data_IF_461898833645
#
_entry.id   IF_461898833645
#
_cell.length_a   1.000
_cell.length_b   1.000
_cell.length_c   1.000
_cell.angle_alpha   90.00
_cell.angle_beta   90.00
_cell.angle_gamma   90.00
#
_symmetry.space_group_name_H-M   'P 1'
#
loop_
_entity.id
_entity.type
_entity.pdbx_description
1 polymer ?
#
# COMPACT_ATOMS: atom_id res chain seq x y z
N UNK A 1 9.21 11.16 4.16
CA UNK A 1 10.14 9.82 4.59
C UNK A 1 11.07 9.50 3.95
N UNK A 2 11.54 8.98 4.90
CA UNK A 2 12.92 8.05 4.01
C UNK A 2 12.73 6.63 4.23
N UNK A 3 13.13 5.65 3.44
CA UNK A 3 13.44 4.12 3.44
C UNK A 3 13.05 3.74 4.81
N UNK A 4 14.38 4.14 5.76
CA UNK A 4 14.60 3.77 6.81
C UNK A 4 13.48 4.13 8.22
N UNK A 5 12.88 5.53 8.06
CA UNK A 5 11.63 5.66 8.36
C UNK A 5 10.53 4.86 8.47
N UNK A 6 10.65 3.79 7.30
CA UNK A 6 9.60 3.57 6.71
C UNK A 6 9.53 1.84 7.41
N UNK A 7 10.65 1.60 7.21
CA UNK A 7 10.81 0.23 7.98
C UNK A 7 10.52 -0.25 9.64
N UNK A 8 10.43 1.33 10.37
CA UNK A 8 9.88 1.31 11.31
C UNK A 8 8.08 1.63 11.64
N UNK A 9 7.65 1.83 10.48
CA UNK A 9 5.96 2.03 10.77
C UNK A 9 5.68 0.75 11.33
N UNK A 10 3.96 0.62 11.84
CA UNK A 10 3.67 -0.41 12.04
C UNK A 10 2.83 -0.89 11.04
N UNK A 11 2.83 -2.26 10.24
CA UNK A 11 2.63 -2.89 9.55
C UNK A 11 0.95 -2.44 9.80
N UNK A 12 0.72 -3.14 10.22
CA UNK A 12 -1.33 -2.85 10.65
C UNK A 12 -1.24 -0.94 11.81
N UNK A 13 -2.62 -0.61 11.19
CA UNK A 13 -2.62 0.60 11.88
C UNK A 13 -4.34 -0.13 12.64
N UNK A 14 -3.91 -0.39 13.70
CA UNK A 14 -4.65 -0.80 14.58
C UNK A 14 -6.25 0.31 15.11
N UNK A 15 -6.11 1.29 14.72
CA UNK A 15 -6.58 2.31 15.13
C UNK A 15 -7.86 2.67 13.83
N UNK A 16 -7.11 2.45 12.51
CA UNK A 16 -8.43 2.40 11.50
C UNK A 16 -8.99 1.07 11.37
N UNK A 17 -8.36 -0.20 11.81
CA UNK A 17 -9.12 -1.41 11.85
C UNK A 17 -9.96 -1.67 13.00
N UNK A 18 -10.02 -1.15 13.84
CA UNK A 18 -10.97 -0.60 14.99
C UNK A 18 -12.55 0.15 14.53
N UNK A 19 -11.71 1.59 13.97
CA UNK A 19 -12.64 2.39 13.34
C UNK A 19 -13.01 2.17 12.28
N UNK A 20 -12.52 1.14 11.32
CA UNK A 20 -13.42 0.00 10.60
C UNK A 20 -14.36 -0.65 10.98
N UNK A 21 -14.18 -1.82 12.03
CA UNK A 21 -15.39 -2.36 12.75
C UNK A 21 -16.31 -1.94 13.64
N UNK A 22 -15.95 -0.19 13.95
CA UNK A 22 -16.91 -0.22 14.35
C UNK A 22 -17.97 0.70 14.08
N UNK A 23 -17.14 1.29 12.51
CA UNK A 23 -18.27 2.18 11.36
C UNK A 23 -19.22 1.26 10.55
N UNK A 24 -19.25 -0.58 11.28
CA UNK A 24 -19.41 -2.02 9.95
C UNK A 24 -21.05 -2.34 10.66
N UNK A 25 -21.81 -1.73 9.89
CA UNK A 25 -22.94 -2.80 9.67
C UNK A 25 -22.97 -3.93 8.59
N UNK A 26 -22.07 -5.10 8.81
CA UNK A 26 -22.33 -6.24 8.47
C UNK A 26 -21.83 -6.69 6.44
N UNK A 27 -21.59 -5.40 5.56
CA UNK A 27 -21.28 -5.32 4.23
C UNK A 27 -20.06 -4.41 4.11
N UNK A 28 -19.91 -3.69 4.49
CA UNK A 28 -18.86 -2.84 4.20
C UNK A 28 -17.41 -3.21 4.02
N UNK A 29 -16.87 -4.45 4.80
CA UNK A 29 -15.42 -4.64 5.06
C UNK A 29 -15.14 -5.84 3.94
N UNK A 30 -16.22 -6.63 3.35
CA UNK A 30 -16.34 -7.38 2.90
C UNK A 30 -15.91 -6.67 1.29
N UNK A 31 -16.53 -5.95 1.29
CA UNK A 31 -16.85 -4.68 -0.07
C UNK A 31 -15.07 -4.52 -0.26
N UNK A 32 -14.80 -3.97 0.83
CA UNK A 32 -13.45 -2.96 0.75
C UNK A 32 -12.46 -3.91 0.37
N UNK A 33 -12.92 -5.70 1.14
CA UNK A 33 -11.27 -6.56 0.90
C UNK A 33 -11.55 -7.26 -0.54
N UNK A 34 -13.00 -7.03 -0.55
CA UNK A 34 -12.96 -7.73 -2.12
C UNK A 34 -12.28 -6.31 -3.01
N UNK A 35 -12.72 -5.65 -2.89
CA UNK A 35 -11.64 -4.88 -4.04
C UNK A 35 -10.25 -4.37 -4.16
N UNK A 36 -9.69 -4.47 -2.69
CA UNK A 36 -8.57 -4.96 -2.19
C UNK A 36 -7.75 -6.53 -2.85
N UNK A 37 -8.70 -7.38 -2.99
CA UNK A 37 -8.44 -8.66 -3.46
C UNK A 37 -8.14 -8.29 -4.89
N UNK A 38 -8.96 -7.81 -5.29
CA UNK A 38 -9.41 -7.93 -6.73
C UNK A 38 -8.93 -7.15 -7.84
N UNK A 39 -8.75 -5.78 -7.04
CA UNK A 39 -8.33 -4.94 -8.27
C UNK A 39 -7.16 -4.30 -7.25
N UNK A 40 -6.79 -3.78 -6.27
CA UNK A 40 -5.87 -3.48 -5.33
C UNK A 40 -4.46 -4.44 -5.35
N UNK A 41 -4.66 -5.60 -5.01
CA UNK A 41 -3.58 -6.71 -4.85
C UNK A 41 -2.81 -6.67 -6.80
N UNK A 42 -3.63 -6.51 -7.37
CA UNK A 42 -2.92 -7.07 -8.74
C UNK A 42 -2.18 -5.48 -9.55
N UNK A 43 -2.98 -4.36 -8.64
CA UNK A 43 -2.19 -3.27 -9.53
C UNK A 43 -1.11 -2.80 -8.73
N UNK A 44 -1.01 -3.54 -7.29
CA UNK A 44 0.51 -3.22 -6.30
C UNK A 44 1.41 -3.98 -7.33
N UNK A 45 1.37 -5.46 -7.58
CA UNK A 45 2.06 -6.24 -8.37
C UNK A 45 2.65 -5.48 -9.78
N UNK A 46 1.42 -4.76 -10.56
CA UNK A 46 1.82 -4.28 -11.72
C UNK A 46 2.65 -3.20 -11.60
N UNK A 47 2.75 -2.17 -10.65
CA UNK A 47 3.06 -1.42 -10.10
C UNK A 47 5.01 -1.73 -9.86
N UNK A 48 5.47 -3.17 -8.88
CA UNK A 48 6.66 -3.68 -8.74
C UNK A 48 6.88 -4.04 -10.23
N UNK A 49 6.43 -5.00 -10.70
CA UNK A 49 6.74 -5.98 -11.98
C UNK A 49 7.15 -4.37 -13.20
N UNK A 50 6.60 -3.51 -13.26
CA UNK A 50 6.83 -2.29 -14.60
C UNK A 50 7.41 -1.31 -13.40
N UNK A 51 7.56 -1.16 -12.24
CA UNK A 51 8.59 -0.06 -11.42
C UNK A 51 9.62 0.85 -12.76
N UNK A 52 10.51 0.10 -13.33
CA UNK A 52 11.20 0.92 -13.85
C UNK A 52 10.97 1.06 -15.66
N UNK A 53 9.16 0.78 -15.72
CA UNK A 53 9.31 0.80 -17.45
C UNK A 53 8.33 2.06 -17.15
N UNK A 54 7.10 2.14 -16.16
CA UNK A 54 5.98 3.15 -15.72
C UNK A 54 6.69 4.66 -16.04
N UNK A 55 6.06 5.61 -16.66
CA UNK A 55 6.11 6.85 -16.71
C UNK A 55 6.05 7.13 -15.69
N UNK A 56 6.50 8.84 -15.45
CA UNK A 56 6.45 9.16 -13.66
C UNK A 56 5.30 9.36 -13.62
N UNK A 57 4.25 9.66 -14.37
CA UNK A 57 2.91 10.14 -13.80
C UNK A 57 1.81 8.59 -13.74
N UNK A 58 2.74 7.95 -14.51
CA UNK A 58 1.69 6.39 -14.36
C UNK A 58 1.91 6.02 -13.35
N UNK A 59 2.97 6.04 -12.80
CA UNK A 59 3.66 5.14 -11.66
C UNK A 59 2.97 6.16 -10.37
N UNK A 60 2.98 7.30 -10.47
CA UNK A 60 2.14 8.61 -9.74
C UNK A 60 0.62 7.81 -9.34
N UNK A 61 -0.23 7.77 -10.74
CA UNK A 61 -1.53 7.26 -10.42
C UNK A 61 -1.72 6.15 -9.90
N UNK A 62 -0.86 5.42 -10.42
CA UNK A 62 -1.02 4.20 -9.80
C UNK A 62 -0.70 3.22 -8.27
N UNK A 63 0.41 4.37 -7.64
CA UNK A 63 1.23 4.07 -6.39
C UNK A 63 0.00 5.09 -5.39
N UNK A 64 -0.70 5.89 -5.90
CA UNK A 64 -1.03 6.66 -5.25
C UNK A 64 -2.26 6.20 -5.06
N UNK A 65 -3.11 5.66 -5.73
CA UNK A 65 -4.56 4.76 -6.02
C UNK A 65 -4.14 3.72 -4.60
N UNK A 66 -3.28 2.67 -4.97
CA UNK A 66 -2.63 1.43 -4.17
C UNK A 66 -2.61 1.87 -2.65
N UNK A 67 -2.00 3.43 -2.61
CA UNK A 67 -1.28 4.04 -1.23
C UNK A 67 -2.86 4.45 -0.45
N UNK A 68 -4.15 4.76 -1.24
CA UNK A 68 -5.12 5.40 -0.66
C UNK A 68 -5.68 4.42 -0.13
N UNK A 69 -6.21 2.97 -0.81
CA UNK A 69 -6.99 1.77 -0.31
C UNK A 69 -5.92 0.92 0.72
N UNK A 70 -4.67 0.98 0.61
CA UNK A 70 -4.05 0.45 1.74
C UNK A 70 -4.34 1.36 3.07
N UNK A 71 -4.11 2.12 3.05
CA UNK A 71 -3.87 3.14 4.31
C UNK A 71 -5.74 2.79 4.70
N UNK A 72 -6.79 2.54 3.97
CA UNK A 72 -8.08 2.78 4.33
C UNK A 72 -8.08 1.27 5.09
N UNK A 73 -7.48 0.25 4.69
CA UNK A 73 -7.97 -1.20 5.12
C UNK A 73 -6.84 -1.35 6.68
N UNK A 74 -5.95 0.02 6.62
CA UNK A 74 -4.94 -0.02 7.56
C UNK A 74 -4.02 -1.02 7.83
N UNK A 75 -3.79 -1.16 6.40
CA UNK A 75 -2.09 -1.54 6.04
C UNK A 75 -0.77 -0.43 6.28
N UNK A 76 -0.70 -0.26 6.86
CA UNK A 76 -0.31 1.86 7.10
C UNK A 76 1.32 1.65 6.46
N UNK A 77 2.35 0.26 6.59
CA UNK A 77 3.30 0.54 6.31
C UNK A 77 3.56 0.46 5.00
N UNK A 78 2.70 -0.39 4.13
CA UNK A 78 2.69 -0.79 2.57
C UNK A 78 1.71 0.09 2.24
N UNK A 79 1.02 0.85 2.81
CA UNK A 79 0.20 2.32 2.27
C UNK A 79 1.02 3.53 2.25
N UNK A 80 1.87 3.80 3.37
CA UNK A 80 3.07 4.75 3.41
C UNK A 80 4.06 4.62 2.27
N UNK A 81 4.60 3.07 2.49
CA UNK A 81 6.06 3.41 1.20
C UNK A 81 5.10 3.54 -0.60
N UNK A 82 4.01 3.34 -0.65
CA UNK A 82 3.77 3.59 -1.63
C UNK A 82 3.00 4.82 -2.42
N UNK A 83 2.09 5.46 -0.99
CA UNK A 83 2.29 7.34 -1.27
C UNK A 83 4.22 7.72 -1.03
N UNK A 84 4.82 7.29 -0.45
CA UNK A 84 6.26 8.04 -0.70
C UNK A 84 6.74 7.79 -2.21
N UNK A 85 6.57 6.75 -2.91
CA UNK A 85 7.04 6.21 -4.30
C UNK A 85 6.00 7.01 -4.70
N UNK A 86 5.10 7.29 -4.69
CA UNK A 86 4.25 8.11 -5.93
C UNK A 86 4.47 9.61 -5.86
N UNK A 87 4.64 10.26 -4.45
CA UNK A 87 5.05 11.31 -4.29
C UNK A 87 6.59 11.85 -5.11
N UNK A 88 7.83 11.13 -5.24
CA UNK A 88 8.76 11.01 -5.83
C UNK A 88 8.60 10.51 -6.99
N UNK A 89 7.97 9.75 -7.49
CA UNK A 89 8.03 9.40 -8.80
C UNK A 89 6.99 11.04 -9.85
N UNK A 90 6.15 11.43 -8.97
CA UNK A 90 5.63 12.85 -9.10
C UNK A 90 6.71 13.90 -9.67
N UNK A 91 7.72 13.83 -8.50
CA UNK A 91 8.58 15.15 -8.58
C UNK A 91 10.28 14.44 -9.16
N UNK A 92 9.37 13.28 -10.13
CA UNK A 92 10.93 12.89 -11.43
C UNK A 92 12.26 12.26 -10.04
N UNK A 93 12.19 11.87 -9.06
CA UNK A 93 12.56 11.37 -7.66
C UNK A 93 12.77 9.78 -8.45
N UNK A 94 13.34 9.37 -9.65
CA UNK A 94 13.29 7.35 -9.26
C UNK A 94 14.15 7.20 -8.80
N UNK A 95 15.46 7.26 -8.49
CA UNK A 95 16.34 6.13 -7.64
C UNK A 95 15.85 6.55 -6.01
N UNK A 96 15.67 7.54 -5.36
CA UNK A 96 14.82 7.41 -3.99
C UNK A 96 13.29 6.61 -4.10
N UNK A 97 12.70 6.96 -5.17
CA UNK A 97 11.78 5.89 -5.32
C UNK A 97 11.87 4.48 -5.64
N UNK A 98 12.71 4.06 -6.14
CA UNK A 98 13.38 2.48 -6.15
C UNK A 98 13.83 1.97 -5.31
N UNK A 99 14.58 2.84 -3.96
CA UNK A 99 15.05 1.86 -3.04
C UNK A 99 14.27 2.04 -2.30
N UNK A 100 13.28 2.29 -2.17
CA UNK A 100 11.69 2.00 -1.55
C UNK A 100 10.86 0.90 -1.87
N UNK A 101 11.12 0.96 -3.53
CA UNK A 101 10.32 0.18 -4.27
C UNK A 101 10.69 -1.14 -3.66
N UNK A 102 12.11 -1.59 -3.38
CA UNK A 102 12.30 -2.79 -3.44
C UNK A 102 11.85 -3.24 -2.09
N UNK A 103 11.59 -2.76 -1.16
CA UNK A 103 11.08 -3.18 0.25
C UNK A 103 9.27 -3.30 0.21
N UNK A 104 8.72 -2.62 -0.74
CA UNK A 104 7.43 -2.77 -1.09
C UNK A 104 6.88 -4.47 -0.59
N UNK A 105 7.67 -5.16 -1.82
CA UNK A 105 6.65 -6.43 -1.61
C UNK A 105 7.09 -6.72 -0.41
N UNK A 106 7.59 -6.90 0.64
CA UNK A 106 8.07 -7.24 2.09
C UNK A 106 6.95 -6.84 2.99
N UNK A 107 6.36 -5.31 2.75
CA UNK A 107 5.40 -4.69 3.05
C UNK A 107 4.22 -5.53 2.90
N UNK A 108 4.19 -6.13 1.92
CA UNK A 108 2.44 -6.81 0.90
C UNK A 108 2.41 -8.16 1.52
N UNK A 109 3.93 -8.59 2.09
CA UNK A 109 3.81 -9.77 2.37
C UNK A 109 3.08 -9.75 3.81
N UNK A 110 3.99 -9.23 4.38
CA UNK A 110 3.76 -8.58 5.57
C UNK A 110 2.26 -8.62 6.07
N UNK A 111 1.50 -7.60 5.41
CA UNK A 111 0.24 -7.30 6.23
C UNK A 111 -0.87 -8.90 5.68
N UNK A 112 -0.77 -9.35 4.56
CA UNK A 112 -1.13 -10.84 3.53
C UNK A 112 -1.03 -11.61 5.27
N UNK A 113 0.19 -11.42 5.81
CA UNK A 113 0.33 -12.58 6.48
C UNK A 113 -0.14 -12.71 7.95
N UNK A 114 -0.55 -11.29 8.22
CA UNK A 114 -1.04 -10.52 9.06
C UNK A 114 -3.05 -11.20 9.29
N UNK A 115 -3.13 -10.39 8.09
CA UNK A 115 -4.85 -10.90 7.25
C UNK A 115 -5.12 -12.64 7.36
N UNK A 116 -3.94 -13.03 7.25
CA UNK A 116 -4.47 -14.51 6.99
C UNK A 116 -4.13 -15.41 8.83
N UNK A 117 -3.62 -14.95 9.56
CA UNK A 117 -3.21 -14.94 11.17
C UNK A 117 -4.69 -14.27 11.74
N UNK A 118 -5.28 -13.42 11.35
CA UNK A 118 -5.91 -13.21 11.97
C UNK A 118 -7.86 -13.73 11.50
N UNK A 119 -7.67 -14.82 10.16
CA UNK A 119 -8.75 -15.40 10.32
C UNK A 119 -9.05 -16.67 10.90
#
# INVERSE_FOLDING_TARGET
>A
MTRESLREEPVIDEEIVEQNLELMDAKFPDELMEEWNVTIIPLIHEVIDNFAKLDDMDCYQKAHKCAGSALQIGANQLGQALRTVSHLRKGGQFEPAKEIMEDVPGYLEAFEKIVAESK
#
